data_IF_193664714325
#
_entry.id   IF_193664714325
#
_cell.length_a   1.000
_cell.length_b   1.000
_cell.length_c   1.000
_cell.angle_alpha   90.00
_cell.angle_beta   90.00
_cell.angle_gamma   90.00
#
_symmetry.space_group_name_H-M   'P 1'
#
loop_
_entity.id
_entity.type
_entity.pdbx_description
1 polymer ?
#
# COMPACT_ATOMS: atom_id res chain seq x y z
N UNK A 1 24.62 19.10 -32.38
CA UNK A 1 23.44 19.80 -32.76
C UNK A 1 23.46 21.39 -32.35
N UNK A 2 22.07 21.94 -33.63
CA UNK A 2 22.16 23.63 -33.48
C UNK A 2 23.59 24.53 -33.64
N UNK A 3 24.70 23.91 -34.50
CA UNK A 3 26.10 24.59 -34.83
C UNK A 3 25.62 25.91 -34.90
N UNK A 4 24.82 26.61 -35.83
CA UNK A 4 24.10 27.99 -35.87
C UNK A 4 23.51 28.78 -35.25
N UNK A 5 23.10 28.07 -33.83
CA UNK A 5 22.56 28.80 -32.46
C UNK A 5 23.61 28.45 -31.23
N UNK A 6 24.91 28.78 -30.77
CA UNK A 6 25.72 28.40 -29.98
C UNK A 6 24.36 28.79 -28.85
N UNK A 7 24.11 30.14 -29.17
CA UNK A 7 23.19 30.44 -27.61
C UNK A 7 22.13 30.04 -27.62
N UNK A 8 21.64 28.87 -28.15
CA UNK A 8 20.45 28.08 -27.61
C UNK A 8 20.99 27.32 -26.27
N UNK A 9 22.36 26.41 -26.11
CA UNK A 9 22.89 26.03 -25.34
C UNK A 9 23.36 26.61 -24.05
N UNK A 10 23.79 27.94 -24.35
CA UNK A 10 24.13 29.00 -23.55
C UNK A 10 23.11 29.11 -22.69
N UNK A 11 21.36 29.35 -23.41
CA UNK A 11 20.63 29.85 -22.93
C UNK A 11 19.61 28.68 -22.12
N UNK A 12 20.14 27.12 -22.31
CA UNK A 12 19.71 26.42 -21.31
C UNK A 12 20.39 26.15 -19.73
N UNK A 13 21.48 26.93 -19.91
CA UNK A 13 22.23 27.50 -18.26
C UNK A 13 21.70 28.45 -17.92
N UNK A 14 21.15 29.87 -18.41
CA UNK A 14 20.23 30.96 -17.65
C UNK A 14 18.76 30.20 -17.41
N UNK A 15 18.63 29.27 -17.81
CA UNK A 15 16.93 28.81 -17.75
C UNK A 15 17.04 28.38 -15.94
N UNK A 16 18.24 27.12 -16.24
CA UNK A 16 18.39 26.57 -14.69
C UNK A 16 18.69 27.27 -13.69
N UNK A 17 19.82 28.86 -14.24
CA UNK A 17 19.84 29.39 -12.98
C UNK A 17 18.42 30.45 -12.09
N UNK A 18 17.84 30.37 -13.38
CA UNK A 18 16.31 30.98 -12.88
C UNK A 18 15.12 29.81 -11.88
N UNK A 19 15.75 28.89 -11.86
CA UNK A 19 14.72 27.50 -11.73
C UNK A 19 15.18 27.60 -10.25
N UNK A 20 14.47 27.85 -9.14
CA UNK A 20 14.22 27.50 -7.76
C UNK A 20 13.81 26.59 -7.27
N UNK A 21 14.10 25.05 -7.09
CA UNK A 21 13.24 24.06 -7.06
C UNK A 21 14.26 23.22 -5.25
N UNK A 22 13.82 23.39 -4.36
CA UNK A 22 14.58 22.84 -3.24
C UNK A 22 13.08 21.63 -2.95
N UNK A 23 14.18 20.31 -2.86
CA UNK A 23 13.38 19.09 -2.35
C UNK A 23 13.27 18.59 -1.26
N UNK A 24 12.12 18.61 -0.29
CA UNK A 24 11.99 17.23 1.01
C UNK A 24 12.14 16.39 0.50
N UNK A 25 12.94 15.19 0.89
CA UNK A 25 13.15 14.04 0.76
C UNK A 25 12.85 13.45 2.30
N UNK A 26 12.37 12.18 1.90
CA UNK A 26 12.15 11.65 3.82
C UNK A 26 10.99 11.65 3.91
N UNK A 27 10.30 12.90 3.63
CA UNK A 27 9.08 12.76 4.22
C UNK A 27 7.75 12.54 2.98
N UNK A 28 6.81 11.25 3.86
CA UNK A 28 6.03 10.83 3.26
C UNK A 28 4.43 11.35 3.83
N UNK A 29 3.59 12.14 2.62
CA UNK A 29 2.44 12.46 2.65
C UNK A 29 1.58 11.39 2.21
N UNK A 30 0.93 10.58 3.58
CA UNK A 30 0.15 9.80 3.28
C UNK A 30 -1.46 10.55 3.35
N UNK A 31 -2.16 9.96 3.36
CA UNK A 31 -3.66 10.75 3.34
C UNK A 31 -4.22 9.97 5.24
N UNK A 32 -5.02 10.51 5.46
CA UNK A 32 -5.44 10.20 6.73
C UNK A 32 -6.42 9.37 6.46
N UNK A 33 -6.39 8.09 6.98
CA UNK A 33 -7.47 7.06 7.08
C UNK A 33 -8.53 7.71 8.09
N UNK A 34 -9.97 7.46 7.34
CA UNK A 34 -11.51 8.22 8.45
C UNK A 34 -12.14 7.14 8.93
N UNK A 35 -11.82 6.55 10.48
CA UNK A 35 -11.97 5.57 10.95
C UNK A 35 -13.70 5.84 11.79
N UNK A 36 -14.49 4.54 11.78
CA UNK A 36 -15.57 4.61 12.12
C UNK A 36 -15.78 5.24 13.97
N UNK A 37 -16.97 5.76 14.29
CA UNK A 37 -16.85 6.32 15.90
C UNK A 37 -16.21 5.11 16.74
N UNK A 38 -16.07 5.67 17.47
CA UNK A 38 -15.23 4.71 18.55
C UNK A 38 -13.82 4.17 18.33
N UNK A 39 -13.29 4.14 17.11
CA UNK A 39 -12.15 3.73 16.83
C UNK A 39 -10.99 4.70 16.05
N UNK A 40 -9.24 4.15 16.62
CA UNK A 40 -8.29 5.08 16.31
C UNK A 40 -7.67 4.04 15.55
N UNK A 41 -6.44 4.16 14.75
CA UNK A 41 -5.99 3.46 13.87
C UNK A 41 -5.56 2.18 14.36
N UNK A 42 -4.81 2.26 15.38
CA UNK A 42 -4.34 0.70 15.70
C UNK A 42 -5.90 -0.21 16.16
N UNK A 43 -7.17 0.52 17.19
CA UNK A 43 -8.12 -0.17 17.51
C UNK A 43 -9.07 -0.63 16.03
N UNK A 44 -8.69 -0.16 15.36
CA UNK A 44 -9.24 -0.49 13.59
C UNK A 44 -8.66 -1.23 12.99
N UNK A 45 -7.52 -1.42 13.29
CA UNK A 45 -6.66 -2.61 12.22
C UNK A 45 -6.47 -3.76 13.26
N UNK A 46 -6.58 -3.53 14.67
CA UNK A 46 -6.54 -4.92 15.13
C UNK A 46 -8.04 -5.99 14.64
N UNK A 47 -9.22 -4.71 15.06
CA UNK A 47 -10.43 -5.17 14.52
C UNK A 47 -10.55 -6.17 13.14
N UNK A 48 -9.94 -5.50 12.31
CA UNK A 48 -10.35 -5.56 11.19
C UNK A 48 -9.15 -7.46 10.62
N UNK A 49 -7.69 -7.13 11.14
CA UNK A 49 -6.76 -8.28 11.00
C UNK A 49 -7.38 -9.53 11.84
N UNK A 50 -8.31 -9.09 13.17
CA UNK A 50 -8.38 -10.37 13.62
C UNK A 50 -10.56 -11.15 13.11
N UNK A 51 -10.56 -10.28 12.35
CA UNK A 51 -11.78 -10.71 11.30
C UNK A 51 -11.18 -11.47 10.37
N UNK A 52 -10.35 -10.62 9.98
CA UNK A 52 -10.35 -11.22 8.29
C UNK A 52 -9.76 -12.61 8.74
N UNK A 53 -8.35 -12.89 9.84
CA UNK A 53 -7.69 -14.05 10.10
C UNK A 53 -8.84 -15.04 10.39
N UNK A 54 -9.77 -14.75 11.33
CA UNK A 54 -11.19 -15.40 11.47
C UNK A 54 -11.38 -16.33 10.00
N UNK A 55 -11.91 -15.48 9.41
CA UNK A 55 -12.41 -15.51 8.35
C UNK A 55 -11.58 -16.63 7.32
N UNK A 56 -10.63 -16.15 6.87
CA UNK A 56 -9.20 -16.49 6.26
C UNK A 56 -8.69 -17.84 6.78
N UNK A 57 -8.66 -18.14 7.99
CA UNK A 57 -7.69 -19.04 9.15
C UNK A 57 -8.73 -19.58 10.16
N UNK A 58 -10.38 -20.49 9.97
CA UNK A 58 -11.05 -20.85 11.23
C UNK A 58 -10.40 -21.61 11.62
N UNK A 59 -9.54 -22.62 11.53
CA UNK A 59 -8.40 -22.70 12.55
C UNK A 59 -6.88 -23.03 12.18
N UNK A 60 -7.03 -21.94 12.59
CA UNK A 60 -5.68 -21.21 12.18
C UNK A 60 -4.40 -21.62 13.73
N UNK A 61 -3.72 -22.58 13.67
CA UNK A 61 -2.63 -22.67 14.00
C UNK A 61 -1.92 -21.61 15.33
N UNK A 62 -1.61 -21.35 16.55
CA UNK A 62 -0.56 -20.92 17.41
C UNK A 62 0.50 -19.61 16.45
N UNK A 63 0.97 -21.11 15.63
CA UNK A 63 2.34 -20.09 14.52
C UNK A 63 1.44 -19.31 13.50
N UNK A 64 0.22 -18.90 13.07
CA UNK A 64 -0.29 -18.92 12.47
C UNK A 64 -0.63 -17.45 13.11
N UNK A 65 -0.93 -17.37 14.69
CA UNK A 65 -1.55 -15.76 14.98
C UNK A 65 0.05 -15.48 15.43
N UNK A 66 0.92 -15.74 16.18
CA UNK A 66 2.34 -15.28 15.83
C UNK A 66 3.23 -14.37 14.46
N UNK A 67 2.58 -15.34 13.69
CA UNK A 67 3.15 -14.90 12.15
C UNK A 67 2.34 -13.23 11.84
N UNK A 68 0.99 -13.36 12.42
CA UNK A 68 0.05 -12.32 12.29
C UNK A 68 0.19 -11.49 13.09
N UNK A 69 0.39 -11.56 14.26
CA UNK A 69 0.90 -10.82 15.54
C UNK A 69 2.42 -10.04 15.17
N UNK A 70 3.14 -10.97 14.75
CA UNK A 70 4.84 -9.94 14.13
C UNK A 70 4.66 -8.92 13.03
N UNK A 71 3.60 -9.31 11.64
CA UNK A 71 3.35 -8.51 10.59
C UNK A 71 2.62 -7.05 11.22
N UNK A 72 1.90 -7.44 12.64
CA UNK A 72 1.46 -6.28 12.70
C UNK A 72 1.82 -5.43 13.53
N UNK A 73 2.72 -6.12 14.03
CA UNK A 73 3.23 -4.99 15.29
C UNK A 73 4.90 -4.42 14.38
N UNK A 74 5.48 -5.07 12.86
CA UNK A 74 6.33 -4.68 12.22
C UNK A 74 5.45 -3.45 11.44
N UNK A 75 4.61 -3.31 10.80
CA UNK A 75 3.86 -2.51 10.42
C UNK A 75 2.98 -1.13 11.23
N UNK A 76 3.06 -1.29 12.50
CA UNK A 76 2.88 -0.77 13.17
C UNK A 76 4.02 0.64 13.43
N UNK A 77 5.42 -0.13 14.02
CA UNK A 77 6.26 0.03 14.28
C UNK A 77 7.03 0.96 12.52
N UNK A 78 6.52 0.63 11.38
CA UNK A 78 7.25 1.26 10.43
C UNK A 78 6.05 2.51 10.09
N UNK A 79 4.61 2.90 10.79
CA UNK A 79 4.29 3.67 10.48
C UNK A 79 3.12 3.75 9.02
N UNK A 80 3.07 2.51 8.38
CA UNK A 80 2.44 2.09 7.70
C UNK A 80 0.57 1.54 8.12
N UNK A 81 0.33 1.73 9.08
CA UNK A 81 -0.90 1.14 9.71
C UNK A 81 -2.18 1.91 8.50
N UNK A 82 -2.53 3.60 8.41
CA UNK A 82 -2.84 3.80 7.69
C UNK A 82 -2.90 3.60 6.27
N UNK A 83 -1.37 3.42 5.62
CA UNK A 83 -1.54 2.71 4.48
C UNK A 83 -1.81 1.44 3.87
N UNK A 84 -2.16 1.01 4.83
CA UNK A 84 -2.67 -1.16 4.79
C UNK A 84 -4.68 -0.66 4.92
N UNK A 85 -4.64 0.29 5.85
CA UNK A 85 -6.48 0.22 5.66
C UNK A 85 -6.51 1.58 4.36
N UNK A 86 -6.62 1.70 3.95
CA UNK A 86 -6.19 2.29 2.69
C UNK A 86 -6.51 2.23 1.54
N UNK A 87 -5.20 1.08 1.39
CA UNK A 87 -5.16 -0.20 0.45
C UNK A 87 -6.44 -1.03 0.50
N UNK A 88 -6.86 -1.94 1.58
CA UNK A 88 -7.85 -2.31 1.98
C UNK A 88 -9.10 -1.75 1.23
N UNK A 89 -9.00 -0.74 1.63
CA UNK A 89 -10.67 0.26 2.06
C UNK A 89 -11.11 0.29 -0.02
N UNK A 90 -9.92 0.81 -0.91
CA UNK A 90 -10.30 0.86 -2.05
C UNK A 90 -10.48 -0.48 -3.03
N UNK A 91 -9.64 -1.77 -2.23
CA UNK A 91 -9.55 -2.97 -2.74
C UNK A 91 -11.26 -3.37 -2.61
N UNK A 92 -11.46 -3.03 -1.10
CA UNK A 92 -12.76 -3.69 -0.71
C UNK A 92 -13.79 -3.23 -1.45
N UNK A 93 -13.67 -1.48 -1.97
CA UNK A 93 -14.69 -0.71 -2.79
C UNK A 93 -15.23 -1.45 -4.20
N UNK A 94 -13.97 -1.37 -4.97
CA UNK A 94 -13.47 -2.71 -6.27
C UNK A 94 -14.38 -3.94 -6.08
N UNK A 95 -13.91 -4.80 -5.34
CA UNK A 95 -14.38 -5.94 -4.74
C UNK A 95 -16.36 -6.11 -4.67
N UNK A 96 -16.92 -5.21 -3.83
CA UNK A 96 -18.21 -4.31 -3.60
C UNK A 96 -18.51 -4.20 -4.97
N UNK A 97 -18.13 -3.46 -6.28
CA UNK A 97 -18.62 -2.98 -6.76
C UNK A 97 -18.46 -4.27 -8.12
N UNK A 98 -17.85 -5.25 -7.71
CA UNK A 98 -17.86 -6.31 -8.82
C UNK A 98 -16.95 -5.92 -9.47
N UNK A 99 -16.17 -5.14 -9.61
CA UNK A 99 -14.32 -5.09 -10.33
C UNK A 99 -13.77 -5.84 -10.37
N UNK A 100 -13.39 -6.51 -10.98
CA UNK A 100 -12.28 -8.04 -11.35
C UNK A 100 -11.06 -7.38 -10.28
N UNK A 101 -10.61 -7.56 -9.68
CA UNK A 101 -8.95 -7.49 -8.71
C UNK A 101 -8.47 -8.90 -8.82
N UNK A 102 -6.69 -8.55 -9.52
CA UNK A 102 -6.53 -9.46 -9.36
C UNK A 102 -5.83 -10.13 -7.70
N UNK A 103 -4.99 -11.40 -7.60
CA UNK A 103 -5.09 -12.08 -6.64
C UNK A 103 -3.86 -11.18 -5.60
N UNK A 104 -3.28 -10.62 -6.39
CA UNK A 104 -1.97 -10.28 -5.78
C UNK A 104 -0.61 -10.57 -6.44
N UNK A 105 0.54 -9.88 -6.62
CA UNK A 105 1.74 -10.07 -6.91
C UNK A 105 2.51 -9.63 -5.98
N UNK A 106 4.07 -9.71 -6.62
CA UNK A 106 4.81 -8.99 -6.17
C UNK A 106 4.96 -9.47 -4.96
N UNK A 107 5.76 -8.42 -4.20
CA UNK A 107 6.47 -8.70 -2.14
C UNK A 107 5.32 -8.87 -1.93
N UNK A 108 4.05 -8.02 -1.88
CA UNK A 108 2.83 -8.20 -1.11
C UNK A 108 2.12 -8.96 -0.61
N UNK A 109 2.23 -10.23 -2.09
CA UNK A 109 1.83 -11.47 -1.10
C UNK A 109 2.19 -12.64 -0.52
N UNK A 110 3.45 -12.08 0.21
CA UNK A 110 4.33 -12.89 1.30
C UNK A 110 3.36 -11.51 2.77
N UNK A 111 2.25 -11.01 2.88
CA UNK A 111 2.18 -10.59 4.00
C UNK A 111 0.21 -11.24 4.43
N UNK A 112 0.76 -11.84 5.42
CA UNK A 112 -0.07 -12.31 6.31
C UNK A 112 -1.43 -11.24 6.49
N UNK A 113 -0.95 -10.09 7.08
CA UNK A 113 -1.94 -8.66 7.14
C UNK A 113 -2.28 -8.54 5.36
N UNK A 114 -2.25 -8.43 4.55
CA UNK A 114 -2.38 -7.98 3.27
C UNK A 114 -3.37 -9.36 2.77
N UNK A 115 -3.40 -10.57 3.12
CA UNK A 115 -4.23 -11.70 2.98
C UNK A 115 -5.63 -11.37 4.02
N UNK A 116 -5.26 -11.17 5.69
CA UNK A 116 -6.51 -11.03 6.12
C UNK A 116 -7.26 -9.59 6.23
N UNK A 117 -6.51 -8.75 5.30
CA UNK A 117 -7.29 -7.78 5.05
C UNK A 117 -7.89 -7.42 3.45
N UNK A 118 -7.88 -8.78 3.04
CA UNK A 118 -8.29 -8.69 1.40
C UNK A 118 -8.00 -8.12 0.53
N UNK A 119 -6.66 -7.67 0.71
CA UNK A 119 -6.11 -6.80 -0.02
C UNK A 119 -5.24 -7.87 -0.94
N UNK A 120 -4.77 -8.81 -1.22
CA UNK A 120 -4.51 -10.08 -1.72
C UNK A 120 -5.91 -11.39 -1.34
N UNK A 121 -5.28 -12.34 -2.10
CA UNK A 121 -5.93 -13.93 -2.49
C UNK A 121 -5.09 -14.69 -2.36
N UNK A 122 -4.12 -14.28 -2.37
CA UNK A 122 -2.96 -15.48 -2.09
C UNK A 122 -2.62 -15.43 -0.64
N UNK A 123 -2.53 -17.04 -0.08
CA UNK A 123 -2.34 -17.75 1.02
C UNK A 123 -0.84 -17.65 1.13
N UNK A 124 0.25 -16.35 2.00
CA UNK A 124 1.39 -16.94 2.06
C UNK A 124 2.01 -17.86 3.05
N UNK A 125 1.00 -18.87 4.08
CA UNK A 125 1.08 -19.75 4.88
C UNK A 125 1.60 -20.43 3.81
N UNK A 126 0.65 -21.14 2.92
CA UNK A 126 0.45 -22.09 1.74
C UNK A 126 1.82 -22.19 1.15
N UNK A 127 2.24 -21.28 1.03
CA UNK A 127 3.18 -21.48 -0.56
C UNK A 127 4.80 -21.06 0.38
N UNK A 128 4.49 -20.65 1.84
CA UNK A 128 5.68 -20.83 2.20
C UNK A 128 6.22 -18.89 2.13
N UNK A 129 5.73 -18.09 1.91
CA UNK A 129 5.86 -16.59 1.53
C UNK A 129 6.59 -15.73 2.76
N UNK A 130 7.85 -15.05 2.47
CA UNK A 130 8.61 -14.51 3.70
C UNK A 130 8.23 -12.84 3.68
N UNK A 131 7.35 -12.35 5.01
CA UNK A 131 6.80 -11.34 4.73
C UNK A 131 8.29 -10.01 4.75
N UNK A 132 9.48 -10.38 5.39
CA UNK A 132 10.72 -9.73 5.19
C UNK A 132 11.30 -9.47 3.70
N UNK A 133 10.04 -10.47 2.63
CA UNK A 133 10.79 -9.46 1.31
C UNK A 133 10.09 -8.52 0.84
N UNK A 134 8.90 -8.61 1.58
CA UNK A 134 7.95 -7.34 1.46
C UNK A 134 8.22 -5.82 2.35
N UNK A 135 8.52 -6.39 3.90
CA UNK A 135 8.28 -4.71 4.81
C UNK A 135 9.62 -5.54 5.66
N UNK A 136 10.60 -4.56 5.56
CA UNK A 136 11.79 -5.32 6.61
C UNK A 136 12.32 -3.52 6.88
N UNK A 137 12.35 -3.52 8.49
CA UNK A 137 13.56 -2.18 8.98
C UNK A 137 14.33 -2.01 8.82
N UNK A 138 14.93 -2.52 8.42
CA UNK A 138 16.59 -2.79 7.72
C UNK A 138 16.35 -1.27 6.52
N UNK A 139 15.56 -1.77 5.82
CA UNK A 139 15.79 -1.04 4.55
C UNK A 139 13.90 -0.21 4.21
N UNK A 140 14.49 0.77 5.26
CA UNK A 140 13.42 2.34 5.14
C UNK A 140 13.06 2.77 3.81
N UNK A 141 12.36 1.98 3.48
CA UNK A 141 11.64 2.40 2.37
C UNK A 141 10.07 1.72 2.26
N UNK A 142 8.90 2.69 1.56
CA UNK A 142 7.56 2.49 1.83
C UNK A 142 7.26 1.18 1.30
N UNK A 143 6.38 0.41 1.49
CA UNK A 143 5.67 -0.54 0.83
C UNK A 143 5.00 -0.33 -0.40
N UNK A 144 5.55 -1.35 -1.46
CA UNK A 144 4.76 -1.02 -2.76
C UNK A 144 3.57 -2.55 -2.95
N UNK A 145 2.45 -1.77 -2.87
CA UNK A 145 1.15 -3.12 -2.86
C UNK A 145 1.06 -2.79 -4.58
N UNK A 146 1.64 -3.35 -5.29
CA UNK A 146 0.84 -3.64 -6.79
C UNK A 146 -0.57 -4.61 -6.74
N UNK A 147 -1.28 -3.74 -7.51
CA UNK A 147 -3.07 -4.31 -7.23
C UNK A 147 -3.18 -4.22 -8.86
N UNK A 148 -3.85 -5.19 -9.46
CA UNK A 148 -4.35 -5.22 -10.96
C UNK A 148 -6.14 -5.10 -11.06
N UNK A 149 -6.31 -4.05 -11.30
CA UNK A 149 -7.87 -4.36 -11.55
C UNK A 149 -8.02 -4.11 -13.13
N UNK A 150 -9.41 -4.66 -13.32
CA UNK A 150 -9.63 -4.80 -14.35
C UNK A 150 -9.79 -3.14 -15.36
N UNK A 151 -9.04 -3.84 -16.45
CA UNK A 151 -8.48 -2.52 -17.09
C UNK A 151 -9.76 -1.37 -17.48
N UNK A 152 -10.87 -2.50 -17.97
CA UNK A 152 -12.30 -1.66 -18.33
C UNK A 152 -12.61 -0.05 -17.32
N UNK A 153 -12.31 -1.33 -16.19
CA UNK A 153 -13.43 0.23 -15.09
C UNK A 153 -12.57 0.37 -13.58
N UNK A 154 -10.81 0.44 -13.97
CA UNK A 154 -9.80 1.00 -13.28
C UNK A 154 -10.67 2.65 -13.10
N UNK A 155 -10.82 2.72 -13.95
CA UNK A 155 -11.14 4.55 -13.68
C UNK A 155 -12.19 4.87 -12.56
N UNK A 156 -13.05 4.08 -12.35
CA UNK A 156 -14.08 3.83 -11.16
C UNK A 156 -13.69 3.85 -9.62
N UNK A 157 -11.97 2.92 -9.55
CA UNK A 157 -11.68 3.20 -8.25
C UNK A 157 -10.70 4.18 -8.27
N UNK A 158 -10.09 4.50 -9.42
CA UNK A 158 -9.28 5.60 -8.80
C UNK A 158 -9.99 7.20 -9.12
N UNK A 159 -11.32 7.19 -8.88
CA UNK A 159 -12.23 7.94 -9.18
C UNK A 159 -12.74 8.06 -7.73
N UNK A 160 -12.90 6.94 -7.34
CA UNK A 160 -13.16 6.62 -5.69
C UNK A 160 -12.18 7.41 -4.70
N UNK A 161 -10.72 6.47 -4.99
CA UNK A 161 -9.62 7.39 -4.16
C UNK A 161 -9.60 8.56 -4.37
N UNK A 162 -9.73 9.02 -5.51
CA UNK A 162 -9.67 10.45 -5.94
C UNK A 162 -10.61 11.48 -4.35
N UNK A 163 -11.81 11.10 -4.68
CA UNK A 163 -13.17 11.11 -4.16
C UNK A 163 -12.95 11.52 -2.34
N UNK A 164 -11.98 10.61 -2.16
CA UNK A 164 -11.91 9.73 -0.38
C UNK A 164 -10.98 10.39 0.24
N UNK A 165 -9.91 10.22 -0.95
CA UNK A 165 -8.64 10.77 -0.11
C UNK A 165 -7.47 12.09 -1.05
N UNK A 166 -8.06 12.35 -1.91
CA UNK A 166 -7.38 13.54 -2.65
C UNK A 166 -7.73 14.64 -2.49
#
# INVERSE_FOLDING_TARGET
LFPEHPEAIENTVKVVEQCRMDFEFGTYHLPEFQYPEGYNADSWFDKLCADGFAHRYPNGSEEYKARLKYEMDMIRQMGFVDYFLIVSDYVGYAKSQKIPVGPGRGSAAGSMVAYCLNITDVDPMQYDLYFERFLNPERVTMPDIDIDFCYRRRAEVIDYVNRKYG
#
